data_IF_058590199940
#
_entry.id   IF_058590199940
#
_cell.length_a   1.000
_cell.length_b   1.000
_cell.length_c   1.000
_cell.angle_alpha   90.00
_cell.angle_beta   90.00
_cell.angle_gamma   90.00
#
_symmetry.space_group_name_H-M   'P 1'
#
loop_
_entity.id
_entity.type
_entity.pdbx_description
1 polymer ?
#
# COMPACT_ATOMS: atom_id res chain seq x y z
N UNK A 1 6.16 -37.88 -21.92
CA UNK A 1 6.67 -38.85 -20.59
C UNK A 1 7.97 -37.68 -19.58
N UNK A 2 7.36 -36.64 -19.55
CA UNK A 2 6.34 -36.78 -18.04
C UNK A 2 7.47 -36.58 -16.91
N UNK A 3 8.60 -35.02 -16.75
CA UNK A 3 9.70 -34.48 -16.19
C UNK A 3 9.05 -35.30 -14.23
N UNK A 4 10.07 -36.45 -13.88
CA UNK A 4 10.02 -36.85 -12.87
C UNK A 4 11.34 -36.49 -12.04
N UNK A 5 12.09 -35.43 -12.25
CA UNK A 5 12.99 -34.36 -11.34
C UNK A 5 13.01 -33.63 -10.50
N UNK A 6 11.74 -33.08 -10.27
CA UNK A 6 11.62 -31.59 -9.82
C UNK A 6 11.21 -32.25 -8.12
N UNK A 7 10.52 -33.46 -7.73
CA UNK A 7 10.27 -33.80 -6.30
C UNK A 7 11.03 -34.51 -5.58
N UNK A 8 12.29 -34.57 -6.30
CA UNK A 8 13.66 -35.23 -5.13
C UNK A 8 14.13 -34.12 -4.09
N UNK A 9 14.07 -32.35 -4.49
CA UNK A 9 14.65 -31.47 -4.07
C UNK A 9 14.14 -31.01 -2.95
N UNK A 10 12.38 -31.40 -2.80
CA UNK A 10 11.59 -30.24 -1.85
C UNK A 10 12.12 -31.27 -0.27
N UNK A 11 12.15 -32.95 -0.46
CA UNK A 11 12.21 -33.61 0.53
C UNK A 11 13.20 -33.78 1.63
N UNK A 12 14.51 -32.52 1.04
CA UNK A 12 15.94 -32.88 1.44
C UNK A 12 15.90 -31.68 2.29
N UNK A 13 15.24 -30.25 1.91
CA UNK A 13 15.32 -29.21 3.40
C UNK A 13 14.54 -29.62 4.34
N UNK A 14 13.99 -30.71 4.91
CA UNK A 14 13.20 -31.05 5.96
C UNK A 14 13.76 -31.60 7.02
N UNK A 15 14.88 -32.22 6.85
CA UNK A 15 15.70 -33.22 8.10
C UNK A 15 16.78 -31.99 8.83
N UNK A 16 17.15 -30.74 8.61
CA UNK A 16 18.08 -30.06 8.97
C UNK A 16 17.50 -28.86 10.19
N UNK A 17 15.62 -29.54 10.53
CA UNK A 17 15.56 -28.54 11.64
C UNK A 17 15.31 -28.93 13.04
N UNK A 18 15.93 -30.84 12.61
CA UNK A 18 15.36 -31.42 13.80
C UNK A 18 16.60 -32.34 15.15
N UNK A 19 17.54 -31.74 14.99
CA UNK A 19 18.56 -32.15 15.74
C UNK A 19 19.24 -30.69 16.75
N UNK A 20 18.13 -30.08 17.64
CA UNK A 20 18.84 -29.58 18.33
C UNK A 20 17.75 -29.41 19.61
N UNK A 21 17.27 -30.55 20.25
CA UNK A 21 16.93 -30.80 21.12
C UNK A 21 17.53 -32.64 21.59
N UNK A 22 18.39 -32.85 22.43
CA UNK A 22 18.25 -32.88 23.91
C UNK A 22 19.80 -33.27 24.26
N UNK A 23 19.79 -32.52 25.62
CA UNK A 23 20.50 -32.90 26.60
C UNK A 23 21.09 -32.00 27.84
N UNK A 24 20.18 -31.87 28.89
CA UNK A 24 20.44 -32.42 30.17
C UNK A 24 19.50 -32.10 31.41
N UNK A 25 18.67 -32.84 31.77
CA UNK A 25 17.65 -33.15 32.83
C UNK A 25 18.59 -32.46 34.04
N UNK A 26 17.69 -31.73 34.98
CA UNK A 26 18.12 -31.27 36.25
C UNK A 26 18.41 -30.24 36.67
N UNK A 27 17.91 -28.83 36.68
CA UNK A 27 18.08 -28.25 37.80
C UNK A 27 16.60 -27.05 37.49
N UNK A 28 16.08 -27.26 38.76
CA UNK A 28 15.07 -26.34 39.62
C UNK A 28 14.62 -25.30 38.67
N UNK A 29 12.90 -25.82 38.74
CA UNK A 29 11.73 -24.95 39.52
C UNK A 29 11.71 -23.56 39.84
N UNK A 30 12.74 -22.72 39.01
CA UNK A 30 12.90 -21.33 39.22
C UNK A 30 12.23 -20.23 37.96
N UNK A 31 12.10 -21.27 37.45
CA UNK A 31 11.64 -20.46 35.78
C UNK A 31 10.58 -20.77 35.47
N UNK A 32 9.63 -21.10 35.76
CA UNK A 32 7.78 -21.78 35.52
C UNK A 32 7.04 -20.32 36.22
N UNK A 33 7.92 -19.69 36.86
CA UNK A 33 6.60 -18.96 37.51
C UNK A 33 6.97 -16.72 36.29
N UNK A 34 7.80 -17.15 35.60
CA UNK A 34 8.17 -15.92 34.70
C UNK A 34 7.34 -16.24 33.56
N UNK A 35 6.98 -17.57 33.34
CA UNK A 35 6.19 -17.73 31.64
C UNK A 35 4.86 -17.31 31.79
N UNK A 36 4.08 -17.97 33.35
CA UNK A 36 2.50 -17.31 33.23
C UNK A 36 2.50 -15.74 33.03
N UNK A 37 3.35 -14.93 33.68
CA UNK A 37 2.68 -13.64 33.58
C UNK A 37 3.44 -12.85 32.06
N UNK A 38 3.97 -13.66 31.68
CA UNK A 38 4.63 -12.99 29.67
C UNK A 38 2.93 -13.22 28.90
N UNK A 39 2.23 -13.96 29.05
CA UNK A 39 1.24 -14.58 28.54
C UNK A 39 -0.19 -14.24 28.20
N UNK A 40 -0.14 -13.56 29.65
CA UNK A 40 -1.30 -12.57 29.87
C UNK A 40 -1.55 -10.94 29.87
N UNK A 41 -0.39 -10.69 29.41
CA UNK A 41 -0.27 -9.52 29.11
C UNK A 41 -0.67 -8.99 27.46
N UNK A 42 -0.42 -9.97 26.73
CA UNK A 42 -0.53 -10.18 25.08
C UNK A 42 -1.98 -10.23 24.59
N UNK A 43 -2.68 -10.62 25.53
CA UNK A 43 -4.24 -10.92 25.17
C UNK A 43 -5.33 -9.81 25.54
N UNK A 44 -4.74 -8.77 26.57
CA UNK A 44 -5.32 -7.64 26.90
C UNK A 44 -5.39 -6.50 26.22
N UNK A 45 -4.18 -6.13 25.35
CA UNK A 45 -3.33 -5.24 24.61
C UNK A 45 -3.98 -5.45 22.82
N UNK A 46 -4.43 -6.45 22.41
CA UNK A 46 -5.48 -6.34 21.39
C UNK A 46 -6.94 -6.20 21.19
N UNK A 47 -7.04 -6.61 22.44
CA UNK A 47 -9.02 -5.75 22.67
C UNK A 47 -9.03 -4.53 23.45
N UNK A 48 -7.56 -3.56 23.67
CA UNK A 48 -8.06 -2.84 23.42
C UNK A 48 -8.07 -1.66 22.34
N UNK A 49 -6.55 -1.96 21.49
CA UNK A 49 -6.72 -1.45 19.79
C UNK A 49 -7.66 -1.45 19.19
N UNK A 50 -8.70 -2.54 18.94
CA UNK A 50 -9.88 -2.52 18.09
C UNK A 50 -11.10 -1.17 18.94
N UNK A 51 -11.34 -1.53 20.35
CA UNK A 51 -12.40 -0.67 20.53
C UNK A 51 -11.96 0.95 20.70
N UNK A 52 -10.49 1.32 19.85
CA UNK A 52 -10.05 2.75 19.95
C UNK A 52 -10.15 3.41 18.96
N UNK A 53 -10.27 2.18 17.60
CA UNK A 53 -9.97 2.66 16.15
C UNK A 53 -11.47 2.67 15.85
N UNK A 54 -12.60 1.70 16.26
CA UNK A 54 -13.89 2.15 15.98
C UNK A 54 -14.95 3.67 16.87
N UNK A 55 -14.03 4.37 17.71
CA UNK A 55 -14.23 5.87 18.27
C UNK A 55 -13.84 6.77 17.19
N UNK A 56 -12.55 6.47 16.80
CA UNK A 56 -12.15 7.48 15.77
C UNK A 56 -12.77 7.79 14.52
N UNK A 57 -13.47 6.47 13.60
CA UNK A 57 -14.55 6.44 13.17
C UNK A 57 -16.03 7.00 12.91
N UNK A 58 -15.91 7.53 14.64
CA UNK A 58 -17.69 8.06 14.13
C UNK A 58 -17.42 9.49 14.40
N UNK A 59 -16.11 10.50 14.56
CA UNK A 59 -15.86 11.45 14.75
C UNK A 59 -15.61 12.21 13.25
N UNK A 60 -15.42 11.40 12.32
CA UNK A 60 -14.63 12.23 11.13
C UNK A 60 -15.78 12.25 9.79
N UNK A 61 -17.32 11.98 10.59
CA UNK A 61 -18.78 12.34 9.83
C UNK A 61 -18.84 13.36 9.97
N UNK A 62 -18.49 14.42 10.61
CA UNK A 62 -18.83 15.29 11.31
C UNK A 62 -17.78 16.59 10.67
N UNK A 63 -16.70 16.34 10.26
CA UNK A 63 -15.75 17.55 10.18
C UNK A 63 -15.38 17.68 8.20
N UNK A 64 -16.62 17.55 7.45
CA UNK A 64 -16.27 17.75 5.86
C UNK A 64 -17.18 18.59 5.48
N UNK A 65 -17.57 20.29 6.54
CA UNK A 65 -17.65 21.45 6.39
C UNK A 65 -16.91 22.05 7.40
N UNK A 66 -16.38 23.05 6.05
CA UNK A 66 -15.62 23.73 6.46
C UNK A 66 -14.11 23.55 7.34
N UNK A 67 -13.13 23.72 6.19
CA UNK A 67 -12.09 24.71 6.15
C UNK A 67 -11.04 23.98 5.04
N UNK A 68 -11.16 24.52 3.82
CA UNK A 68 -9.44 24.33 3.48
C UNK A 68 -9.80 25.55 2.05
N UNK A 69 -10.17 27.14 2.56
CA UNK A 69 -9.85 28.10 1.15
C UNK A 69 -8.51 28.32 1.57
N UNK A 70 -8.14 28.98 -0.03
CA UNK A 70 -6.93 29.15 -0.81
C UNK A 70 -5.74 28.27 -1.16
N UNK A 71 -6.12 27.85 -2.11
CA UNK A 71 -5.15 28.00 -2.79
C UNK A 71 -5.20 27.85 -4.52
N UNK A 72 -5.04 29.19 -5.09
CA UNK A 72 -4.99 29.03 -6.62
C UNK A 72 -5.41 28.00 -7.10
N UNK A 73 -6.79 28.51 -7.39
CA UNK A 73 -7.29 27.41 -8.75
C UNK A 73 -6.47 27.25 -10.16
N UNK A 74 -5.23 26.86 -10.54
CA UNK A 74 -5.18 27.24 -11.85
C UNK A 74 -5.90 26.42 -12.50
N UNK A 75 -6.71 26.52 -13.15
CA UNK A 75 -7.52 26.13 -14.06
C UNK A 75 -7.22 24.93 -14.74
N UNK A 76 -7.29 24.06 -14.39
CA UNK A 76 -7.36 21.82 -15.15
C UNK A 76 -8.49 22.17 -15.83
N UNK A 77 -8.46 21.91 -16.63
CA UNK A 77 -9.28 21.16 -17.60
C UNK A 77 -10.17 20.38 -17.24
N UNK A 78 -11.57 21.02 -17.31
CA UNK A 78 -12.58 19.82 -16.61
C UNK A 78 -13.15 18.75 -16.85
N UNK A 79 -12.00 18.45 -17.78
CA UNK A 79 -12.42 16.81 -18.49
C UNK A 79 -11.66 15.21 -18.17
N UNK A 80 -10.82 16.07 -17.32
CA UNK A 80 -10.25 14.30 -16.44
C UNK A 80 -11.37 13.90 -16.01
N UNK A 81 -10.85 12.27 -16.16
CA UNK A 81 -12.01 11.33 -15.63
C UNK A 81 -11.39 11.21 -14.67
N UNK A 82 -9.89 11.66 -13.91
CA UNK A 82 -9.39 11.43 -12.61
C UNK A 82 -9.37 12.71 -11.30
N UNK A 83 -9.84 13.16 -10.69
CA UNK A 83 -9.85 14.17 -9.90
C UNK A 83 -8.51 13.63 -8.80
N UNK A 84 -6.86 13.96 -8.74
CA UNK A 84 -6.03 13.42 -7.82
C UNK A 84 -6.14 14.35 -6.83
N UNK A 85 -5.95 13.85 -5.48
CA UNK A 85 -6.21 14.41 -4.34
C UNK A 85 -4.51 14.08 -3.54
N UNK A 86 -4.31 15.27 -3.60
CA UNK A 86 -2.15 15.67 -3.16
C UNK A 86 -2.38 15.52 -1.54
N UNK A 87 -1.29 14.79 -1.22
CA UNK A 87 -1.07 14.49 0.30
C UNK A 87 0.73 14.83 0.52
N UNK A 88 1.08 14.97 1.93
CA UNK A 88 2.06 14.62 1.64
C UNK A 88 2.80 13.57 2.59
N UNK A 89 3.87 13.45 1.72
CA UNK A 89 5.17 12.29 2.19
C UNK A 89 5.11 12.45 4.08
N UNK A 90 4.33 10.94 4.64
CA UNK A 90 5.24 10.86 6.13
C UNK A 90 6.39 9.96 6.39
N UNK A 91 6.92 10.43 7.27
CA UNK A 91 7.77 9.13 8.21
C UNK A 91 6.23 7.73 8.37
N UNK A 92 7.42 6.74 8.61
CA UNK A 92 6.34 5.57 9.03
C UNK A 92 6.14 5.85 10.20
N UNK A 93 6.24 6.49 11.24
CA UNK A 93 5.15 6.85 12.20
C UNK A 93 3.97 7.57 12.10
N UNK A 94 3.90 8.47 10.59
CA UNK A 94 3.02 9.65 10.85
C UNK A 94 3.30 11.25 11.40
N UNK A 95 4.41 11.07 12.00
CA UNK A 95 4.43 12.36 12.98
C UNK A 95 5.56 13.47 11.97
N UNK A 96 6.49 12.82 10.94
CA UNK A 96 7.14 13.87 10.18
C UNK A 96 6.66 14.15 9.02
N UNK A 97 6.65 14.81 8.39
CA UNK A 97 6.18 15.33 6.99
C UNK A 97 8.27 14.80 6.73
N UNK A 98 7.82 14.16 5.31
CA UNK A 98 9.11 14.29 4.59
C UNK A 98 9.18 14.87 3.38
N UNK A 99 10.51 15.45 2.86
CA UNK A 99 10.18 16.09 1.70
C UNK A 99 9.54 14.89 0.42
N UNK A 100 8.72 15.29 -0.35
CA UNK A 100 7.70 14.99 -1.13
C UNK A 100 6.67 14.96 -0.67
N UNK A 101 5.41 14.84 -2.15
CA UNK A 101 4.13 14.50 -1.88
C UNK A 101 3.69 13.95 -2.73
N UNK A 102 2.43 12.67 -2.99
CA UNK A 102 1.82 11.49 -3.52
C UNK A 102 0.11 12.57 -3.58
N UNK A 103 0.03 11.71 -4.96
CA UNK A 103 -1.57 11.74 -4.61
C UNK A 103 -2.30 10.29 -5.00
N UNK A 104 -3.56 9.94 -4.32
CA UNK A 104 -4.36 9.49 -4.44
C UNK A 104 -5.93 10.02 -5.76
N UNK A 105 -6.26 9.45 -6.34
CA UNK A 105 -7.49 9.68 -7.62
C UNK A 105 -8.66 8.09 -7.68
N UNK A 106 -9.24 8.20 -7.65
CA UNK A 106 -10.31 7.23 -8.45
C UNK A 106 -11.15 7.47 -9.50
N UNK A 107 -10.98 6.52 -10.60
CA UNK A 107 -11.92 6.85 -11.60
C UNK A 107 -12.72 5.70 -11.73
N UNK A 108 -13.93 5.83 -12.43
CA UNK A 108 -15.54 4.79 -12.58
C UNK A 108 -15.47 4.24 -13.67
N UNK A 109 -14.83 4.71 -14.83
CA UNK A 109 -15.07 4.56 -15.79
C UNK A 109 -13.56 4.11 -16.57
N UNK A 110 -13.33 2.70 -17.99
CA UNK A 110 -12.40 2.57 -18.56
C UNK A 110 -11.36 3.59 -18.66
N UNK A 111 -10.07 3.71 -17.99
CA UNK A 111 -8.69 4.62 -18.82
C UNK A 111 -8.18 4.17 -20.32
N UNK A 112 -8.10 5.49 -20.94
CA UNK A 112 -7.73 5.24 -22.19
C UNK A 112 -5.89 4.94 -22.21
N UNK A 113 -4.99 4.86 -23.28
CA UNK A 113 -3.58 5.39 -23.06
C UNK A 113 -3.62 6.69 -23.16
N UNK A 114 -4.78 7.48 -23.53
CA UNK A 114 -4.83 8.93 -23.74
C UNK A 114 -5.18 9.69 -22.38
N UNK A 115 -5.90 8.94 -21.69
CA UNK A 115 -6.19 9.55 -20.46
C UNK A 115 -5.29 9.34 -19.66
N UNK A 116 -4.48 8.18 -19.47
CA UNK A 116 -2.92 8.03 -18.91
C UNK A 116 -1.91 8.93 -19.01
N UNK A 117 -2.08 9.25 -20.38
CA UNK A 117 -0.91 10.64 -20.71
C UNK A 117 -1.49 11.81 -20.31
N UNK A 118 -3.00 12.42 -20.49
CA UNK A 118 -3.21 13.34 -19.89
C UNK A 118 -2.83 13.44 -18.73
N UNK A 119 -3.19 12.48 -17.59
CA UNK A 119 -3.29 12.55 -16.11
C UNK A 119 -2.10 12.60 -15.87
N UNK A 120 -1.15 11.71 -16.58
CA UNK A 120 0.36 12.08 -15.96
C UNK A 120 1.26 13.24 -16.45
N UNK A 121 1.15 13.72 -17.60
CA UNK A 121 1.79 14.95 -17.87
C UNK A 121 0.69 15.89 -17.23
N UNK A 122 -0.65 16.68 -16.85
CA UNK A 122 -1.33 17.85 -16.28
C UNK A 122 -0.82 17.73 -15.21
N UNK A 123 -1.34 16.36 -14.13
CA UNK A 123 -1.62 16.68 -12.84
C UNK A 123 -0.25 15.76 -11.85
N UNK A 124 0.13 14.69 -12.66
CA UNK A 124 1.59 13.74 -11.88
C UNK A 124 2.91 14.74 -12.18
N UNK A 125 2.95 15.05 -13.40
CA UNK A 125 4.71 15.38 -13.41
C UNK A 125 3.97 17.07 -13.22
N UNK A 126 3.75 17.65 -13.75
CA UNK A 126 3.67 18.79 -13.89
C UNK A 126 3.23 19.09 -12.18
N UNK A 127 2.80 18.58 -11.11
CA UNK A 127 2.71 19.08 -9.90
C UNK A 127 4.14 18.10 -8.86
N UNK A 128 5.08 17.86 -9.87
CA UNK A 128 6.15 17.06 -9.55
C UNK A 128 5.26 16.06 -8.15
N UNK A 129 5.20 15.15 -8.44
CA UNK A 129 4.56 14.20 -7.55
C UNK A 129 5.65 13.14 -7.51
N UNK A 130 5.73 12.69 -6.29
CA UNK A 130 6.50 11.65 -6.47
C UNK A 130 6.23 10.13 -6.74
N UNK A 131 4.87 10.04 -6.66
CA UNK A 131 3.89 9.12 -6.99
C UNK A 131 2.27 9.48 -6.76
N UNK A 132 1.63 8.99 -7.83
CA UNK A 132 0.75 9.06 -7.84
C UNK A 132 -0.28 7.56 -8.11
N UNK A 133 -1.47 7.08 -7.45
CA UNK A 133 -2.60 6.32 -7.77
C UNK A 133 -3.81 6.36 -7.98
N UNK A 134 -3.84 5.88 -9.64
CA UNK A 134 -5.42 5.86 -9.87
C UNK A 134 -6.13 4.40 -9.46
N UNK A 135 -6.92 4.50 -8.43
CA UNK A 135 -7.81 3.13 -8.01
C UNK A 135 -9.23 3.33 -8.75
N UNK A 136 -9.45 1.98 -8.95
CA UNK A 136 -10.43 1.49 -9.92
C UNK A 136 -11.72 1.97 -8.16
N UNK A 137 -12.58 2.69 -9.05
CA UNK A 137 -13.75 3.08 -7.92
C UNK A 137 -14.88 1.85 -8.05
N UNK A 138 -15.09 1.23 -8.74
CA UNK A 138 -15.62 0.26 -9.01
C UNK A 138 -15.29 -1.33 -8.74
N UNK A 139 -13.40 -1.21 -8.80
CA UNK A 139 -13.08 -2.61 -7.62
C UNK A 139 -11.35 -1.73 -7.19
N UNK A 140 -11.90 -1.59 -5.90
CA UNK A 140 -10.58 -0.89 -5.09
C UNK A 140 -9.37 -1.61 -4.76
N UNK A 141 -9.28 -2.78 -5.31
CA UNK A 141 -8.26 -3.72 -5.01
C UNK A 141 -7.45 -3.52 -6.73
N UNK A 142 -8.03 -2.68 -7.74
CA UNK A 142 -7.28 -2.53 -8.81
C UNK A 142 -6.81 -1.03 -9.40
N UNK A 143 -5.56 -0.94 -9.60
CA UNK A 143 -5.22 0.48 -10.06
C UNK A 143 -4.38 0.48 -10.32
N UNK A 144 -3.66 1.86 -11.09
CA UNK A 144 -2.36 2.15 -11.88
C UNK A 144 -1.62 3.34 -10.36
N UNK A 145 -0.73 2.81 -10.16
CA UNK A 145 0.65 3.26 -9.48
C UNK A 145 1.61 4.04 -10.36
N UNK A 146 1.64 5.50 -10.48
CA UNK A 146 2.67 6.08 -11.31
C UNK A 146 3.76 6.05 -10.23
N UNK A 147 5.09 6.15 -10.54
CA UNK A 147 6.08 7.21 -10.50
C UNK A 147 6.39 8.66 -10.99
N UNK A 148 6.99 9.12 -10.38
CA UNK A 148 7.57 10.32 -11.21
C UNK A 148 8.46 10.46 -12.53
N UNK A 149 9.01 9.06 -13.06
CA UNK A 149 9.77 9.02 -14.06
C UNK A 149 8.26 8.72 -15.48
N UNK A 150 7.09 8.61 -14.78
CA UNK A 150 5.69 7.75 -16.13
C UNK A 150 6.26 6.51 -16.33
N UNK A 151 7.33 5.90 -15.68
CA UNK A 151 6.54 4.26 -15.22
C UNK A 151 5.84 4.23 -14.45
N UNK A 152 4.52 2.86 -14.79
CA UNK A 152 3.39 2.54 -13.71
C UNK A 152 3.90 1.25 -13.84
N UNK A 153 2.76 0.61 -13.00
CA UNK A 153 2.24 -0.48 -12.60
C UNK A 153 0.87 -0.52 -12.60
N UNK A 154 0.10 -1.52 -13.29
CA UNK A 154 -1.10 -2.33 -12.69
C UNK A 154 -1.57 -3.44 -12.53
N UNK A 155 -2.13 -3.54 -11.35
CA UNK A 155 -2.32 -5.02 -10.74
C UNK A 155 -3.33 -4.20 -9.58
N UNK A 156 -3.37 -5.52 -8.29
CA UNK A 156 -3.45 -5.53 -7.13
C UNK A 156 -3.10 -4.32 -6.13
N UNK A 157 -4.06 -3.67 -5.98
CA UNK A 157 -3.57 -2.21 -4.80
C UNK A 157 -4.21 -2.68 -3.46
N UNK A 158 -3.59 -2.06 -2.37
CA UNK A 158 -4.04 -1.83 -0.70
C UNK A 158 -4.86 -0.73 -0.35
N UNK A 159 -5.19 -0.90 0.38
CA UNK A 159 -6.36 0.35 1.49
C UNK A 159 -5.31 1.66 1.07
N UNK A 160 -4.62 1.98 0.82
CA UNK A 160 -3.20 2.90 0.77
C UNK A 160 -3.49 3.61 -0.58
N UNK A 161 -3.71 2.99 -1.38
CA UNK A 161 -3.46 2.48 -3.36
C UNK A 161 -2.09 2.41 -3.44
N UNK A 162 -1.32 1.18 -2.65
CA UNK A 162 0.21 1.05 -2.82
C UNK A 162 -0.22 -0.44 -3.37
N UNK A 163 0.62 -0.76 -4.58
CA UNK A 163 1.17 -1.71 -5.57
C UNK A 163 1.33 -2.88 -4.55
N UNK A 164 0.54 -4.34 -4.75
CA UNK A 164 0.84 -4.98 -3.84
C UNK A 164 1.30 -6.26 -5.21
N UNK A 165 0.74 -6.51 -6.30
CA UNK A 165 1.02 -7.47 -6.90
C UNK A 165 1.12 -6.70 -8.45
N UNK A 166 1.89 -6.42 -9.16
CA UNK A 166 1.79 -5.77 -10.60
C UNK A 166 1.36 -7.46 -11.56
N UNK A 167 0.31 -6.56 -12.84
CA UNK A 167 -0.01 -7.37 -13.58
C UNK A 167 0.31 -6.93 -14.85
N UNK A 168 0.55 -6.02 -15.26
CA UNK A 168 1.14 -4.95 -16.67
C UNK A 168 1.85 -4.20 -15.83
N UNK A 169 2.82 -4.03 -16.39
CA UNK A 169 3.94 -2.45 -16.75
C UNK A 169 3.71 -2.10 -17.76
N UNK A 170 4.04 -0.56 -17.44
CA UNK A 170 4.05 0.56 -18.85
C UNK A 170 4.87 1.63 -18.94
N UNK A 171 4.66 2.80 -19.16
CA UNK A 171 5.83 3.89 -19.35
C UNK A 171 4.72 5.04 -19.95
N UNK A 172 4.40 5.93 -19.59
CA UNK A 172 4.37 7.30 -20.52
C UNK A 172 5.22 7.96 -20.47
N UNK A 173 5.40 8.39 -22.30
CA UNK A 173 6.51 8.79 -22.67
C UNK A 173 5.53 10.37 -23.28
N UNK A 174 5.98 10.98 -23.64
CA UNK A 174 5.45 12.60 -24.35
C UNK A 174 3.76 12.38 -24.91
N UNK A 175 3.52 11.40 -25.45
CA UNK A 175 2.52 11.33 -26.00
C UNK A 175 2.03 10.37 -26.16
N UNK A 176 2.22 8.84 -25.73
CA UNK A 176 1.83 7.82 -25.69
C UNK A 176 2.32 6.63 -24.34
N UNK A 177 1.30 5.41 -24.46
CA UNK A 177 2.10 4.80 -23.54
C UNK A 177 2.80 3.53 -24.07
N UNK A 178 3.60 3.35 -23.55
CA UNK A 178 4.39 1.65 -24.39
C UNK A 178 4.40 0.44 -22.92
N UNK A 179 3.88 -0.49 -23.21
CA UNK A 179 3.95 -1.65 -22.12
C UNK A 179 5.07 -2.91 -22.54
N UNK A 180 5.22 -3.15 -21.38
CA UNK A 180 6.14 -4.02 -21.13
C UNK A 180 5.72 -5.87 -21.15
#
# INVERSE_FOLDING_TARGET
MKNKKILSIIMVLAIVFSNLFVSCSDTSKAQEEKIKVGQQAKNEEEAKVDAEEERKSKNEKEVEQQNSSDNTSTELSSESKVKLVVKDLMSGDGKTKLNGQYAIGYYYSDLSDDDLVKIFNEQIKNKKLNYASLVDGRDKNKGYVFSTSGIFDFGTVDKTGGITKSEKTGEVTENSVIYY
#
